data_IF_182928454755
#
_entry.id   IF_182928454755
#
_cell.length_a   1.000
_cell.length_b   1.000
_cell.length_c   1.000
_cell.angle_alpha   90.00
_cell.angle_beta   90.00
_cell.angle_gamma   90.00
#
_symmetry.space_group_name_H-M   'P 1'
#
loop_
_entity.id
_entity.type
_entity.pdbx_description
1 polymer ?
#
# COMPACT_ATOMS: atom_id res chain seq x y z
N UNK A 1 18.79 26.63 -20.27
CA UNK A 1 18.67 27.91 -19.92
C UNK A 1 17.86 27.78 -18.51
N UNK A 2 18.12 27.56 -17.60
CA UNK A 2 17.31 27.48 -15.63
C UNK A 2 16.06 28.18 -15.58
N UNK A 3 15.01 27.33 -14.96
CA UNK A 3 13.67 28.46 -14.98
C UNK A 3 13.84 29.73 -13.78
N UNK A 4 14.81 30.31 -13.49
CA UNK A 4 14.93 31.60 -12.87
C UNK A 4 15.83 32.68 -13.62
N UNK A 5 16.46 31.93 -14.55
CA UNK A 5 16.54 32.93 -16.00
C UNK A 5 15.17 33.52 -16.47
N UNK A 6 14.48 32.34 -17.27
CA UNK A 6 13.19 32.67 -17.80
C UNK A 6 12.56 33.16 -17.25
N UNK A 7 12.05 33.30 -15.46
CA UNK A 7 11.29 34.05 -14.56
C UNK A 7 11.85 35.56 -14.66
N UNK A 8 12.89 35.80 -14.73
CA UNK A 8 13.30 37.19 -14.45
C UNK A 8 13.15 37.63 -15.93
N UNK A 9 13.58 37.19 -17.07
CA UNK A 9 13.09 38.19 -18.32
C UNK A 9 11.67 38.01 -18.64
N UNK A 10 10.54 37.11 -18.08
CA UNK A 10 9.48 37.77 -18.19
C UNK A 10 8.66 38.49 -17.56
N UNK A 11 9.53 38.66 -16.13
CA UNK A 11 8.84 39.85 -15.21
C UNK A 11 9.62 41.16 -15.46
N UNK A 12 11.14 41.19 -16.38
CA UNK A 12 11.39 42.46 -17.34
C UNK A 12 10.54 43.10 -18.27
N UNK A 13 9.66 41.91 -19.04
CA UNK A 13 9.19 42.32 -20.22
C UNK A 13 7.43 42.65 -19.82
N UNK A 14 6.88 42.94 -18.59
CA UNK A 14 5.97 43.23 -17.80
C UNK A 14 4.71 42.93 -18.27
N UNK A 15 4.64 41.90 -18.73
CA UNK A 15 3.30 41.28 -19.60
C UNK A 15 2.17 40.67 -18.46
N UNK A 16 2.66 40.10 -17.41
CA UNK A 16 1.22 39.44 -16.19
C UNK A 16 1.30 40.41 -15.18
N UNK A 17 -0.50 40.17 -14.91
CA UNK A 17 -1.40 40.52 -13.69
C UNK A 17 -1.09 39.40 -12.54
N UNK A 18 -1.38 39.87 -11.67
CA UNK A 18 -1.33 39.17 -9.65
C UNK A 18 -2.24 38.29 -10.16
N UNK A 19 -2.09 37.23 -11.02
CA UNK A 19 -2.75 35.77 -10.74
C UNK A 19 -1.78 34.67 -9.94
N UNK A 20 -2.61 33.75 -9.16
CA UNK A 20 -1.39 32.55 -8.71
C UNK A 20 -1.34 31.55 -9.65
N UNK A 21 -0.51 31.66 -10.39
CA UNK A 21 -0.08 30.55 -11.30
C UNK A 21 0.10 29.46 -11.31
N UNK A 22 0.07 28.09 -11.48
CA UNK A 22 0.39 27.11 -11.20
C UNK A 22 1.46 27.12 -12.22
N UNK A 23 2.77 27.13 -11.46
CA UNK A 23 4.06 27.25 -12.87
C UNK A 23 3.86 25.57 -12.47
N UNK A 24 4.09 24.78 -13.56
CA UNK A 24 4.85 23.54 -14.70
C UNK A 24 6.16 23.38 -14.49
N UNK A 25 6.93 22.86 -14.24
CA UNK A 25 8.01 22.44 -15.05
C UNK A 25 8.30 21.65 -15.87
N UNK A 26 8.96 22.31 -17.36
CA UNK A 26 8.86 21.82 -18.27
C UNK A 26 10.47 21.20 -18.44
N UNK A 27 10.56 20.28 -18.92
CA UNK A 27 12.19 19.89 -19.25
C UNK A 27 11.98 19.16 -20.66
N UNK A 28 13.52 19.90 -21.69
CA UNK A 28 13.69 19.30 -22.64
C UNK A 28 13.74 17.98 -22.90
N UNK A 29 13.89 17.65 -24.19
CA UNK A 29 14.23 15.75 -24.61
C UNK A 29 15.69 15.90 -23.90
N UNK A 30 16.29 16.55 -24.11
CA UNK A 30 17.51 16.20 -24.02
C UNK A 30 17.57 15.95 -21.84
N UNK A 31 17.28 17.27 -21.52
CA UNK A 31 16.90 17.06 -20.01
C UNK A 31 16.27 15.57 -19.83
N UNK A 32 15.10 15.48 -20.29
CA UNK A 32 14.20 13.84 -19.81
C UNK A 32 15.33 13.07 -20.14
N UNK A 33 16.20 12.98 -21.23
CA UNK A 33 16.73 11.38 -21.63
C UNK A 33 18.37 12.07 -19.99
N UNK A 34 18.84 13.33 -19.95
CA UNK A 34 19.62 13.34 -18.56
C UNK A 34 19.06 12.78 -17.05
N UNK A 35 17.88 13.17 -17.18
CA UNK A 35 17.55 13.09 -16.17
C UNK A 35 17.01 11.37 -15.91
N UNK A 36 16.41 10.81 -16.93
CA UNK A 36 16.21 9.40 -16.70
C UNK A 36 17.33 9.01 -16.77
N UNK A 37 18.40 8.97 -17.55
CA UNK A 37 19.83 8.27 -17.20
C UNK A 37 20.16 8.56 -15.96
N UNK A 38 20.34 9.65 -15.06
CA UNK A 38 20.48 9.80 -13.87
C UNK A 38 19.61 8.96 -12.81
N UNK A 39 18.27 8.62 -12.98
CA UNK A 39 17.67 8.10 -12.29
C UNK A 39 17.75 6.69 -11.73
N UNK A 40 18.58 6.16 -13.68
CA UNK A 40 18.58 4.45 -13.61
C UNK A 40 20.25 4.35 -12.73
N UNK A 41 21.08 5.54 -12.89
CA UNK A 41 22.85 5.30 -12.32
C UNK A 41 22.25 5.19 -10.95
N UNK A 42 21.45 6.33 -10.30
CA UNK A 42 21.48 6.19 -8.56
C UNK A 42 20.48 5.19 -8.66
N UNK A 43 19.98 4.13 -9.13
CA UNK A 43 19.19 3.79 -8.57
C UNK A 43 17.18 3.83 -8.17
N UNK A 44 17.23 4.88 -8.87
CA UNK A 44 16.38 5.45 -8.46
C UNK A 44 14.79 4.48 -9.08
N UNK A 45 15.16 3.24 -10.15
CA UNK A 45 14.22 2.57 -10.56
C UNK A 45 14.35 1.23 -9.48
N UNK A 46 13.82 0.93 -8.57
CA UNK A 46 13.31 -0.30 -8.22
C UNK A 46 12.78 -1.08 -9.42
N UNK A 47 12.73 -2.05 -9.43
CA UNK A 47 12.13 -2.80 -10.82
C UNK A 47 11.10 -3.24 -10.04
N UNK A 48 9.97 -3.43 -10.82
CA UNK A 48 8.69 -3.44 -10.70
C UNK A 48 8.44 -4.92 -10.28
N UNK A 49 7.38 -4.77 -8.91
CA UNK A 49 7.27 -6.42 -8.44
C UNK A 49 7.11 -7.49 -8.70
N UNK A 50 7.43 -8.23 -8.92
CA UNK A 50 6.91 -9.53 -9.73
C UNK A 50 5.76 -10.17 -9.49
N UNK A 51 4.59 -11.56 -10.03
CA UNK A 51 3.64 -11.33 -9.89
C UNK A 51 2.97 -11.69 -8.60
N UNK A 52 2.33 -11.36 -8.09
CA UNK A 52 1.62 -11.83 -6.59
C UNK A 52 2.40 -11.16 -5.42
N UNK A 53 3.36 -10.88 -5.46
CA UNK A 53 4.66 -9.43 -4.58
C UNK A 53 3.60 -8.63 -4.22
N UNK A 54 3.41 -8.62 -2.65
CA UNK A 54 2.92 -7.21 -1.99
C UNK A 54 3.84 -6.54 -1.01
N UNK A 55 3.64 -5.07 -0.91
CA UNK A 55 3.59 -4.09 0.05
C UNK A 55 3.49 -5.09 1.48
N UNK A 56 4.44 -5.34 2.74
CA UNK A 56 4.09 -5.45 4.32
C UNK A 56 2.83 -4.90 4.74
N UNK A 57 2.91 -3.87 4.00
CA UNK A 57 1.20 -2.94 4.72
C UNK A 57 0.37 -3.65 3.63
N UNK A 58 0.47 -4.43 3.11
CA UNK A 58 -0.80 -5.17 2.02
C UNK A 58 -0.71 -6.88 2.66
N UNK A 59 0.18 -6.76 3.21
CA UNK A 59 0.58 -8.24 3.99
C UNK A 59 -0.29 -7.92 5.19
N UNK A 60 0.04 -6.96 5.98
CA UNK A 60 -0.61 -7.27 7.05
C UNK A 60 -2.14 -6.85 7.10
N UNK A 61 -2.59 -6.27 6.28
CA UNK A 61 -3.96 -6.50 6.02
C UNK A 61 -4.79 -7.69 5.68
N UNK A 62 -3.58 -8.23 4.84
CA UNK A 62 -4.21 -9.84 4.25
C UNK A 62 -4.27 -10.61 5.59
N UNK A 63 -3.38 -10.50 6.38
CA UNK A 63 -2.71 -11.68 7.60
C UNK A 63 -4.17 -11.42 8.74
N UNK A 64 -4.46 -9.46 9.21
CA UNK A 64 -5.27 -9.15 10.28
C UNK A 64 -4.38 -8.86 11.31
N UNK A 65 -3.23 -8.31 11.17
CA UNK A 65 -2.11 -8.01 12.10
C UNK A 65 -1.23 -6.95 11.93
N UNK A 66 -1.03 -6.49 13.31
CA UNK A 66 -0.33 -5.31 13.07
C UNK A 66 0.81 -5.22 12.42
N UNK A 67 1.51 -4.16 12.13
CA UNK A 67 2.83 -3.87 11.30
C UNK A 67 4.23 -4.45 11.98
N UNK A 68 4.09 -4.01 13.32
CA UNK A 68 4.69 -4.59 14.46
C UNK A 68 5.10 -5.88 13.96
N UNK A 69 3.96 -6.88 14.29
CA UNK A 69 4.12 -8.19 14.35
C UNK A 69 4.92 -9.08 12.94
N UNK A 70 4.23 -8.68 11.95
CA UNK A 70 4.70 -8.65 10.41
C UNK A 70 6.54 -8.37 10.37
N UNK A 71 6.77 -7.60 10.81
CA UNK A 71 8.18 -7.43 11.09
C UNK A 71 8.85 -8.26 11.92
N UNK A 72 8.23 -8.53 13.11
CA UNK A 72 9.04 -9.12 14.12
C UNK A 72 8.77 -10.71 13.83
N UNK A 73 7.99 -10.92 13.21
CA UNK A 73 8.08 -12.43 12.44
C UNK A 73 9.09 -12.38 11.02
N UNK A 74 9.43 -11.16 10.04
CA UNK A 74 10.00 -10.99 9.07
C UNK A 74 11.52 -11.38 9.69
N UNK A 75 12.28 -10.76 10.81
CA UNK A 75 12.77 -10.81 11.22
C UNK A 75 13.46 -12.38 12.20
N UNK A 76 12.35 -13.10 12.78
CA UNK A 76 12.30 -14.28 13.55
C UNK A 76 12.55 -15.22 12.65
N UNK A 77 11.84 -15.42 11.37
CA UNK A 77 12.18 -15.84 10.20
C UNK A 77 13.35 -15.76 9.44
N UNK A 78 14.51 -15.02 9.86
CA UNK A 78 14.90 -14.00 8.83
C UNK A 78 15.06 -14.23 7.66
N UNK A 79 14.06 -13.68 7.25
CA UNK A 79 13.34 -13.57 5.55
C UNK A 79 14.11 -12.03 4.95
N UNK A 80 14.39 -12.66 3.62
CA UNK A 80 15.33 -11.84 3.14
C UNK A 80 14.37 -11.09 2.22
N UNK A 81 14.27 -9.23 2.22
CA UNK A 81 13.38 -8.68 1.67
C UNK A 81 13.95 -7.79 0.24
N UNK A 82 13.65 -7.87 -0.49
CA UNK A 82 14.33 -7.18 -2.15
C UNK A 82 13.04 -5.96 -2.09
N UNK A 83 13.39 -4.80 -2.62
CA UNK A 83 13.07 -3.04 -2.86
C UNK A 83 12.43 -3.14 -4.26
N UNK A 84 10.94 -3.05 -4.35
CA UNK A 84 10.21 -2.78 -5.14
C UNK A 84 9.80 -1.57 -5.76
N UNK A 85 9.19 -1.35 -6.71
CA UNK A 85 8.43 -0.05 -7.56
C UNK A 85 7.16 -0.55 -7.71
N UNK A 86 5.96 -0.07 -6.02
CA UNK A 86 5.08 -0.53 -6.31
C UNK A 86 4.02 0.53 -6.77
N UNK A 87 2.98 0.23 -8.05
CA UNK A 87 2.50 1.43 -8.26
C UNK A 87 0.95 0.71 -7.49
N UNK A 88 0.06 2.20 -7.15
CA UNK A 88 -0.74 2.28 -6.53
C UNK A 88 -2.58 2.63 -7.96
N UNK A 89 -3.00 2.44 -7.42
CA UNK A 89 -4.48 2.51 -8.24
C UNK A 89 -4.60 4.25 -8.67
N UNK A 90 -4.19 4.68 -7.34
CA UNK A 90 -4.44 6.39 -7.73
C UNK A 90 -3.11 6.67 -8.52
N UNK A 91 -2.71 5.64 -8.89
CA UNK A 91 -0.94 5.87 -9.62
C UNK A 91 0.23 6.71 -8.91
N UNK A 92 0.02 6.50 -7.61
CA UNK A 92 1.06 6.45 -6.81
C UNK A 92 2.05 5.45 -6.58
N UNK A 93 3.18 5.78 -7.32
CA UNK A 93 4.17 5.46 -6.99
C UNK A 93 5.08 5.22 -5.46
N UNK A 94 5.41 3.66 -5.14
CA UNK A 94 6.20 3.86 -3.95
C UNK A 94 7.18 2.65 -3.95
N UNK A 95 8.08 3.04 -3.80
CA UNK A 95 9.60 2.40 -3.51
C UNK A 95 9.44 1.50 -2.27
N UNK A 96 9.64 0.07 -1.91
CA UNK A 96 9.42 -0.08 -0.25
C UNK A 96 9.86 -1.53 -0.76
N UNK A 97 10.30 -2.30 0.77
CA UNK A 97 10.06 -3.98 0.38
C UNK A 97 9.22 -4.56 -0.44
N UNK A 98 9.26 -5.86 -0.95
CA UNK A 98 8.34 -6.97 -1.32
C UNK A 98 8.00 -8.35 -0.43
N UNK A 99 7.11 -8.59 0.02
CA UNK A 99 6.75 -10.23 -0.15
C UNK A 99 6.47 -10.35 -0.91
N UNK A 100 6.97 -11.88 -1.35
CA UNK A 100 6.64 -13.23 -1.91
C UNK A 100 5.59 -13.50 -1.72
N UNK A 101 4.24 -14.18 -2.55
CA UNK A 101 3.47 -14.99 -1.75
C UNK A 101 3.94 -16.00 -0.52
N UNK A 102 4.85 -16.87 -1.21
CA UNK A 102 5.32 -17.87 0.01
C UNK A 102 5.81 -17.38 1.13
N UNK A 103 6.54 -16.11 1.41
CA UNK A 103 6.52 -15.45 2.75
C UNK A 103 5.44 -15.11 3.17
N UNK A 104 4.64 -14.43 2.44
CA UNK A 104 3.44 -13.91 3.37
C UNK A 104 2.33 -15.40 3.95
N UNK A 105 3.00 -16.78 3.37
CA UNK A 105 2.09 -18.16 3.89
C UNK A 105 3.12 -18.20 5.21
N UNK A 106 3.94 -17.82 5.11
CA UNK A 106 5.43 -18.36 5.73
C UNK A 106 5.11 -17.46 7.38
N UNK A 107 4.70 -16.13 7.37
CA UNK A 107 4.57 -15.61 8.19
C UNK A 107 3.42 -15.82 8.95
N UNK A 108 2.40 -16.01 7.70
CA UNK A 108 0.86 -16.50 8.47
C UNK A 108 0.97 -17.79 9.08
N UNK A 109 1.96 -18.79 8.83
CA UNK A 109 1.64 -19.85 9.47
C UNK A 109 2.86 -19.72 10.92
N UNK A 110 3.76 -18.65 10.88
CA UNK A 110 4.32 -18.71 11.92
C UNK A 110 3.43 -17.93 12.79
N UNK A 111 2.37 -16.55 12.50
CA UNK A 111 1.71 -16.04 13.40
C UNK A 111 0.30 -16.96 14.32
N UNK A 112 0.16 -18.21 13.24
CA UNK A 112 -0.53 -18.94 13.77
C UNK A 112 -0.31 -19.95 15.02
N UNK A 113 1.41 -20.15 14.57
CA UNK A 113 1.88 -21.16 15.37
C UNK A 113 2.06 -20.64 16.84
N UNK A 114 2.72 -18.82 17.20
CA UNK A 114 2.72 -18.15 18.08
C UNK A 114 1.54 -17.66 19.06
N UNK A 115 0.71 -18.04 18.42
CA UNK A 115 -0.79 -18.28 18.93
C UNK A 115 -1.12 -16.37 18.42
N UNK A 116 -0.89 -15.70 17.55
CA UNK A 116 -1.13 -14.18 17.35
C UNK A 116 -2.26 -14.46 16.54
N UNK A 117 -2.67 -15.25 15.73
CA UNK A 117 -3.85 -15.33 14.95
C UNK A 117 -3.92 -16.81 15.01
N UNK A 118 -5.80 -17.04 15.16
CA UNK A 118 -6.52 -18.38 15.16
C UNK A 118 -7.00 -18.64 13.68
N UNK A 119 -7.17 -19.65 12.94
CA UNK A 119 -8.33 -19.66 11.84
C UNK A 119 -9.62 -19.78 12.34
N UNK A 120 -10.16 -19.68 11.48
CA UNK A 120 -11.83 -19.82 12.03
C UNK A 120 -12.27 -21.65 11.83
N UNK A 121 -12.94 -22.26 13.02
CA UNK A 121 -12.96 -23.48 13.26
C UNK A 121 -13.54 -23.80 11.82
N UNK A 122 -13.56 -25.37 11.82
CA UNK A 122 -14.11 -25.79 10.59
C UNK A 122 -15.26 -25.31 10.03
N UNK A 123 -16.08 -25.47 9.34
CA UNK A 123 -17.13 -24.02 9.22
C UNK A 123 -17.49 -23.20 9.01
N UNK A 124 -17.02 -22.73 10.12
CA UNK A 124 -17.07 -21.33 10.58
C UNK A 124 -16.14 -20.27 9.34
N UNK A 125 -17.11 -18.92 9.58
CA UNK A 125 -16.73 -18.10 9.06
C UNK A 125 -16.40 -16.27 9.42
N UNK A 126 -15.15 -15.56 8.69
CA UNK A 126 -15.06 -14.43 9.85
C UNK A 126 -16.09 -13.83 9.54
N UNK A 127 -16.23 -12.76 10.44
CA UNK A 127 -17.29 -11.59 10.11
C UNK A 127 -17.24 -10.82 8.97
N UNK A 128 -16.27 -10.80 8.72
CA UNK A 128 -15.98 -9.74 7.32
C UNK A 128 -16.03 -10.22 6.21
N UNK A 129 -15.60 -11.97 5.71
CA UNK A 129 -16.51 -12.72 4.85
C UNK A 129 -18.02 -12.58 4.85
N UNK A 130 -18.99 -12.98 5.43
CA UNK A 130 -20.19 -12.75 5.60
C UNK A 130 -20.80 -11.31 5.41
N UNK A 131 -19.94 -10.50 5.89
CA UNK A 131 -20.35 -8.63 5.49
C UNK A 131 -20.27 -8.27 3.95
N UNK A 132 -19.15 -9.23 3.40
CA UNK A 132 -18.82 -9.05 2.17
C UNK A 132 -20.21 -9.86 1.06
N UNK A 133 -20.86 -10.74 1.20
CA UNK A 133 -21.37 -11.83 0.60
C UNK A 133 -22.89 -11.11 1.06
N UNK A 134 -23.28 -10.41 1.90
CA UNK A 134 -24.49 -9.58 2.46
C UNK A 134 -24.00 -8.24 1.73
N UNK A 135 -23.29 -7.64 1.57
CA UNK A 135 -23.37 -6.48 0.73
C UNK A 135 -23.34 -5.56 2.24
N UNK A 136 -22.89 -5.82 3.13
CA UNK A 136 -23.48 -5.02 4.10
C UNK A 136 -22.23 -4.15 5.26
N UNK A 137 -22.67 -3.39 5.63
CA UNK A 137 -21.47 -2.34 6.80
C UNK A 137 -21.62 -2.96 7.71
N UNK A 138 -20.52 -2.42 8.85
CA UNK A 138 -19.89 -3.28 10.07
C UNK A 138 -21.05 -2.98 10.85
N UNK A 139 -21.92 -1.57 11.22
CA UNK A 139 -22.81 -0.93 12.13
C UNK A 139 -23.90 -1.47 11.28
N UNK A 140 -24.15 -2.23 10.19
CA UNK A 140 -25.30 -2.84 9.95
C UNK A 140 -25.70 -4.13 10.42
N UNK A 141 -24.69 -4.81 10.18
CA UNK A 141 -24.30 -6.12 10.75
C UNK A 141 -24.66 -6.58 12.34
N UNK A 142 -23.69 -5.39 12.31
CA UNK A 142 -23.94 -5.63 14.43
C UNK A 142 -25.03 -5.55 14.79
N UNK A 143 -26.12 -4.39 14.09
CA UNK A 143 -27.25 -4.27 14.43
C UNK A 143 -27.79 -5.28 14.55
N UNK A 144 -27.73 -6.36 13.50
CA UNK A 144 -28.19 -7.43 13.55
C UNK A 144 -28.00 -8.57 14.31
N UNK A 145 -26.76 -8.60 14.36
CA UNK A 145 -26.02 -9.37 15.39
C UNK A 145 -26.77 -9.35 16.91
N UNK A 146 -26.55 -8.13 17.32
CA UNK A 146 -27.10 -7.34 18.49
C UNK A 146 -28.70 -7.89 18.58
N UNK A 147 -29.28 -8.14 17.74
CA UNK A 147 -30.87 -7.94 17.61
C UNK A 147 -31.18 -9.56 17.70
N UNK A 148 -30.03 -10.59 17.39
CA UNK A 148 -30.42 -12.20 17.51
C UNK A 148 -29.72 -12.33 19.07
N UNK A 149 -28.61 -11.15 19.26
CA UNK A 149 -28.10 -11.81 21.00
C UNK A 149 -29.11 -11.52 21.54
N UNK A 150 -30.27 -10.45 21.54
CA UNK A 150 -31.38 -9.98 22.55
C UNK A 150 -32.38 -10.95 22.21
N UNK A 151 -32.75 -11.57 21.07
CA UNK A 151 -33.90 -11.95 21.01
C UNK A 151 -33.95 -13.01 20.55
N UNK A 152 -33.25 -14.08 19.99
CA UNK A 152 -33.10 -14.92 19.69
C UNK A 152 -32.16 -16.32 20.76
N UNK A 153 -33.42 -16.81 21.35
CA UNK A 153 -32.23 -17.72 22.72
C UNK A 153 -31.51 -19.04 22.23
N UNK A 154 -31.38 -18.95 20.86
CA UNK A 154 -30.51 -20.20 20.29
C UNK A 154 -29.01 -19.76 19.67
N UNK A 155 -29.01 -18.60 19.60
CA UNK A 155 -28.07 -17.58 18.88
C UNK A 155 -26.92 -17.74 20.27
N UNK A 156 -26.55 -17.87 21.06
CA UNK A 156 -25.89 -17.42 21.99
C UNK A 156 -24.83 -18.94 22.66
#
# INVERSE_FOLDING_TARGET
MTMAKIVVEIKEVGVLSDGCFRVYEFYSPEQQVMIMRKAQENGLFAPPPPEGYVMISTATKRLGVSLKLVRDAIDSLNLQLEIYRFVAESGQVRIREGLSPEQVDKIGKYLRSEGYTKLAPEGYRVKKEIMRELHCSAPRFDRVVDSLIRNDPNFG
#
